data_IF_776434183508
#
_entry.id   IF_776434183508
#
_cell.length_a   1.000
_cell.length_b   1.000
_cell.length_c   1.000
_cell.angle_alpha   90.00
_cell.angle_beta   90.00
_cell.angle_gamma   90.00
#
_symmetry.space_group_name_H-M   'P 1'
#
loop_
_entity.id
_entity.type
_entity.pdbx_description
1 polymer ?
#
# COMPACT_ATOMS: atom_id res chain seq x y z
N UNK A 1 -35.49 -40.35 27.32
CA UNK A 1 -35.65 -39.58 25.64
C UNK A 1 -34.52 -38.89 25.50
N UNK A 2 -33.81 -38.89 24.82
CA UNK A 2 -32.11 -38.48 24.23
C UNK A 2 -32.90 -36.81 23.81
N UNK A 3 -32.42 -35.91 24.66
CA UNK A 3 -32.75 -34.74 23.76
C UNK A 3 -31.38 -34.78 22.74
N UNK A 4 -31.85 -34.70 21.18
CA UNK A 4 -31.10 -34.27 20.24
C UNK A 4 -29.99 -33.21 20.41
N UNK A 5 -29.11 -33.37 20.26
CA UNK A 5 -28.78 -32.31 20.45
C UNK A 5 -28.60 -31.26 19.32
N UNK A 6 -29.46 -30.12 19.38
CA UNK A 6 -29.92 -28.91 18.55
C UNK A 6 -28.55 -28.86 17.43
N UNK A 7 -27.77 -28.74 16.12
CA UNK A 7 -26.69 -28.50 15.61
C UNK A 7 -25.98 -27.48 15.86
N UNK A 8 -25.20 -27.33 16.50
CA UNK A 8 -24.73 -25.47 16.91
C UNK A 8 -24.63 -25.60 15.51
N UNK A 9 -24.74 -24.40 15.11
CA UNK A 9 -24.22 -23.31 14.10
C UNK A 9 -23.11 -22.58 14.12
N UNK A 10 -22.79 -22.29 13.11
CA UNK A 10 -21.43 -21.29 13.03
C UNK A 10 -21.72 -19.89 13.63
N UNK A 11 -22.71 -19.45 13.60
CA UNK A 11 -22.97 -18.34 14.63
C UNK A 11 -23.37 -18.11 15.78
N UNK A 12 -23.76 -19.73 16.08
CA UNK A 12 -24.11 -20.22 17.76
C UNK A 12 -22.82 -20.00 18.39
N UNK A 13 -21.13 -19.60 17.93
CA UNK A 13 -20.16 -19.90 17.94
C UNK A 13 -20.00 -17.97 19.01
N UNK A 14 -19.61 -17.25 20.08
CA UNK A 14 -18.65 -16.61 20.14
C UNK A 14 -18.40 -16.10 19.00
N UNK A 15 -18.53 -14.49 19.13
CA UNK A 15 -17.68 -13.65 18.26
C UNK A 15 -16.24 -13.41 17.59
N UNK A 16 -15.88 -13.64 19.16
CA UNK A 16 -14.41 -13.68 19.39
C UNK A 16 -13.56 -15.18 18.61
N UNK A 17 -14.56 -16.69 18.86
CA UNK A 17 -14.23 -17.92 18.26
C UNK A 17 -14.18 -17.44 16.43
N UNK A 18 -15.58 -16.79 15.98
CA UNK A 18 -15.85 -16.46 14.61
C UNK A 18 -14.49 -16.02 14.14
N UNK A 19 -14.19 -14.91 14.56
CA UNK A 19 -13.02 -13.72 14.63
C UNK A 19 -11.59 -14.71 14.24
N UNK A 20 -11.49 -15.67 15.30
CA UNK A 20 -10.15 -16.55 15.19
C UNK A 20 -10.61 -17.15 13.84
N UNK A 21 -11.87 -18.15 13.87
CA UNK A 21 -11.59 -18.81 12.04
C UNK A 21 -11.60 -17.80 11.21
N UNK A 22 -12.18 -17.01 10.87
CA UNK A 22 -11.94 -15.19 10.16
C UNK A 22 -10.27 -15.22 9.35
N UNK A 23 -9.68 -15.11 10.75
CA UNK A 23 -8.14 -14.58 10.63
C UNK A 23 -7.40 -15.70 10.11
N UNK A 24 -7.26 -17.07 9.97
CA UNK A 24 -7.53 -18.55 9.42
C UNK A 24 -7.32 -18.28 7.40
N UNK A 25 -8.42 -17.09 7.39
CA UNK A 25 -8.59 -17.51 5.98
C UNK A 25 -8.40 -15.81 5.53
N UNK A 26 -7.60 -15.73 4.55
CA UNK A 26 -6.04 -16.70 4.58
C UNK A 26 -4.99 -16.56 5.39
N UNK A 27 -4.02 -17.73 5.41
CA UNK A 27 -3.00 -17.82 6.72
C UNK A 27 -1.87 -16.88 5.44
N UNK A 28 -1.68 -15.59 5.02
CA UNK A 28 -0.45 -15.25 4.46
C UNK A 28 -0.09 -13.47 5.56
N UNK A 29 1.12 -13.39 5.51
CA UNK A 29 1.62 -12.66 5.92
C UNK A 29 1.81 -11.35 5.49
N UNK A 30 1.40 -11.41 4.28
CA UNK A 30 1.62 -10.33 3.42
C UNK A 30 0.37 -10.04 2.09
N UNK A 31 -0.74 -9.51 1.48
CA UNK A 31 -1.14 -9.73 0.68
C UNK A 31 -0.47 -8.70 -0.86
N UNK A 32 -0.16 -9.23 -1.78
CA UNK A 32 0.23 -8.49 -2.50
C UNK A 32 -0.80 -7.77 -3.77
N UNK A 33 -1.40 -6.77 -3.79
CA UNK A 33 -1.32 -5.86 -4.49
C UNK A 33 -1.66 -6.06 -6.14
N UNK A 34 -0.30 -5.43 -6.53
CA UNK A 34 0.04 -5.78 -7.89
C UNK A 34 0.08 -6.59 -8.35
N UNK A 35 0.49 -7.80 -7.63
CA UNK A 35 0.88 -9.42 -8.63
C UNK A 35 -0.54 -10.26 -8.02
N UNK A 36 -1.56 -9.98 -7.71
CA UNK A 36 -2.64 -10.40 -7.82
C UNK A 36 -3.45 -10.15 -9.28
N UNK A 37 -4.17 -11.21 -9.40
CA UNK A 37 -4.96 -11.06 -10.97
C UNK A 37 -5.92 -10.38 -10.73
N UNK A 38 -5.88 -9.12 -12.34
CA UNK A 38 -6.83 -8.43 -12.16
C UNK A 38 -8.43 -8.98 -12.48
N UNK A 39 -8.80 -10.20 -13.23
CA UNK A 39 -9.90 -10.82 -13.15
C UNK A 39 -9.97 -11.84 -12.48
N UNK A 40 -11.23 -11.19 -11.51
CA UNK A 40 -11.58 -12.30 -10.05
C UNK A 40 -11.51 -13.91 -10.11
N UNK A 41 -10.74 -14.54 -10.69
CA UNK A 41 -11.26 -15.72 -10.99
C UNK A 41 -10.08 -16.73 -9.75
N UNK A 42 -10.92 -16.44 -8.82
CA UNK A 42 -10.66 -16.95 -7.58
C UNK A 42 -10.60 -19.10 -7.89
N UNK A 43 -10.94 -19.30 -9.32
CA UNK A 43 -10.92 -20.74 -9.24
C UNK A 43 -10.18 -21.71 -9.91
N UNK A 44 -9.00 -20.48 -10.64
CA UNK A 44 -8.30 -21.47 -11.79
C UNK A 44 -6.67 -22.20 -10.56
N UNK A 45 -6.45 -21.98 -9.86
CA UNK A 45 -5.39 -22.74 -9.01
C UNK A 45 -5.31 -22.50 -7.28
N UNK A 46 -5.37 -22.98 -6.32
CA UNK A 46 -5.84 -23.50 -5.25
C UNK A 46 -4.48 -22.58 -4.64
N UNK A 47 -3.61 -22.57 -5.64
CA UNK A 47 -2.07 -22.46 -5.60
C UNK A 47 -1.46 -20.92 -5.11
N UNK A 48 -2.62 -20.02 -5.34
CA UNK A 48 -3.02 -18.67 -4.91
C UNK A 48 -3.20 -18.32 -3.67
N UNK A 49 -3.48 -18.92 -2.62
CA UNK A 49 -4.05 -18.52 -0.96
C UNK A 49 -3.88 -16.69 -0.98
N UNK A 50 -3.10 -15.60 -2.06
CA UNK A 50 -2.53 -14.38 -1.50
C UNK A 50 -3.34 -13.67 -2.63
N UNK A 51 -4.64 -13.53 -2.13
CA UNK A 51 -5.68 -12.79 -3.19
C UNK A 51 -5.55 -11.74 -2.20
N UNK A 52 -6.29 -10.49 -3.10
CA UNK A 52 -6.67 -8.97 -2.63
C UNK A 52 -8.14 -9.48 -2.45
N UNK A 53 -8.84 -10.18 -3.08
CA UNK A 53 -10.67 -10.03 -3.85
C UNK A 53 -10.68 -10.29 -2.02
N UNK A 54 -11.94 -10.05 -1.63
CA UNK A 54 -12.69 -10.46 -0.38
C UNK A 54 -12.76 -11.91 -0.31
N UNK A 55 -12.66 -12.42 0.57
CA UNK A 55 -12.82 -13.88 0.93
C UNK A 55 -13.99 -14.85 0.79
N UNK A 56 -14.19 -15.68 -0.01
CA UNK A 56 -15.63 -16.27 -0.36
C UNK A 56 -16.45 -16.34 0.18
N UNK A 57 -16.32 -16.70 1.69
CA UNK A 57 -16.76 -16.85 3.31
C UNK A 57 -17.69 -15.52 3.06
N UNK A 58 -17.15 -14.25 2.49
CA UNK A 58 -17.98 -12.95 2.39
C UNK A 58 -19.30 -12.82 1.42
N UNK A 59 -19.37 -13.86 0.51
CA UNK A 59 -20.48 -14.03 -0.36
C UNK A 59 -22.16 -14.92 0.65
N UNK A 60 -21.69 -15.17 1.88
CA UNK A 60 -22.63 -16.48 2.59
C UNK A 60 -23.60 -15.75 2.72
N UNK A 61 -23.65 -14.73 3.56
CA UNK A 61 -24.48 -14.31 4.31
C UNK A 61 -24.26 -12.86 4.65
N UNK A 62 -25.34 -11.91 5.05
CA UNK A 62 -24.63 -10.58 5.15
C UNK A 62 -24.04 -10.13 6.77
N UNK A 63 -24.36 -10.98 8.00
CA UNK A 63 -23.11 -11.37 8.35
C UNK A 63 -22.16 -11.83 8.62
N UNK A 64 -22.24 -12.44 8.02
CA UNK A 64 -20.64 -13.62 7.68
C UNK A 64 -19.53 -12.68 6.86
N UNK A 65 -20.46 -11.62 5.70
CA UNK A 65 -19.57 -10.28 5.23
C UNK A 65 -19.60 -9.43 6.18
N UNK A 66 -19.91 -9.18 6.71
CA UNK A 66 -19.47 -7.87 8.01
C UNK A 66 -18.57 -8.10 8.48
N UNK A 67 -18.80 -9.44 9.25
CA UNK A 67 -17.72 -9.76 10.43
C UNK A 67 -16.71 -10.17 9.58
N UNK A 68 -16.45 -11.06 8.24
CA UNK A 68 -15.49 -11.65 7.70
C UNK A 68 -14.28 -10.64 6.80
N UNK A 69 -15.62 -9.27 6.16
CA UNK A 69 -14.50 -7.99 5.67
C UNK A 69 -13.94 -7.56 6.91
N UNK A 70 -14.59 -7.44 7.78
CA UNK A 70 -13.53 -6.58 9.57
C UNK A 70 -12.43 -7.51 9.38
N UNK A 71 -12.41 -8.71 9.65
CA UNK A 71 -11.07 -9.42 9.91
C UNK A 71 -10.46 -9.24 8.58
N UNK A 72 -10.58 -9.57 7.56
CA UNK A 72 -9.97 -9.38 6.57
C UNK A 72 -9.02 -8.04 6.25
N UNK A 73 -9.67 -7.24 6.34
CA UNK A 73 -9.28 -5.93 5.46
C UNK A 73 -8.33 -4.88 6.90
N UNK A 74 -9.33 -5.82 8.25
CA UNK A 74 -8.46 -4.73 9.89
C UNK A 74 -7.32 -5.88 9.95
N UNK A 75 -7.10 -7.08 10.02
CA UNK A 75 -6.07 -7.59 10.27
C UNK A 75 -4.83 -8.27 9.82
N UNK A 76 -4.91 -8.09 8.10
CA UNK A 76 -3.61 -8.27 7.71
C UNK A 76 -3.42 -7.41 6.95
N UNK A 77 -1.98 -7.59 6.18
CA UNK A 77 -1.05 -6.92 5.65
C UNK A 77 -1.38 -6.78 3.99
N UNK A 78 -1.26 -5.06 3.59
CA UNK A 78 -1.28 -5.41 2.09
C UNK A 78 0.10 -4.80 1.64
N UNK A 79 0.58 -5.67 1.08
CA UNK A 79 1.73 -5.01 0.61
C UNK A 79 1.52 -4.71 -1.28
N UNK A 80 2.16 -3.13 -1.17
CA UNK A 80 2.10 -2.98 -2.49
C UNK A 80 3.38 -2.15 -3.72
N UNK A 81 3.66 -3.31 -4.12
CA UNK A 81 5.15 -3.12 -4.86
C UNK A 81 5.44 -2.13 -5.95
N UNK A 82 6.28 -1.31 -5.86
CA UNK A 82 6.13 -0.14 -6.70
C UNK A 82 7.41 -0.37 -7.64
N UNK A 83 7.57 -1.49 -7.96
CA UNK A 83 8.91 -1.32 -8.18
C UNK A 83 8.76 -1.99 -9.88
N UNK A 84 7.32 -2.20 -10.30
CA UNK A 84 6.88 -2.20 -11.46
C UNK A 84 6.34 -3.57 -11.63
N UNK A 85 6.59 -4.73 -10.45
CA UNK A 85 6.54 -6.03 -10.62
C UNK A 85 4.94 -6.10 -10.34
N UNK A 86 4.70 -6.31 -11.28
CA UNK A 86 2.82 -6.68 -11.63
C UNK A 86 2.67 -8.00 -11.86
N UNK A 87 1.35 -8.37 -11.87
CA UNK A 87 0.85 -9.43 -12.95
C UNK A 87 0.97 -9.05 -14.28
N UNK A 88 1.54 -10.67 -14.57
CA UNK A 88 1.09 -9.76 -16.47
C UNK A 88 0.25 -9.83 -17.20
N UNK A 89 -0.58 -10.22 -16.48
CA UNK A 89 -2.32 -10.21 -17.04
C UNK A 89 -2.87 -8.46 -17.23
N UNK A 90 -2.49 -7.64 -16.26
CA UNK A 90 -2.38 -6.36 -16.41
C UNK A 90 -1.98 -5.84 -17.60
N UNK A 91 -3.04 -4.40 -17.63
CA UNK A 91 -2.50 -3.85 -18.88
C UNK A 91 -1.42 -3.17 -18.86
N UNK A 92 -0.77 -4.03 -20.19
CA UNK A 92 0.81 -2.51 -19.95
C UNK A 92 0.91 -1.26 -19.61
N UNK A 93 -0.21 -0.47 -20.32
CA UNK A 93 -0.71 1.26 -19.65
C UNK A 93 -0.60 1.43 -17.97
N UNK A 94 -0.47 0.04 -17.17
CA UNK A 94 -1.37 0.06 -15.43
C UNK A 94 0.01 0.16 -14.84
N UNK A 95 0.32 1.41 -13.95
CA UNK A 95 0.51 1.88 -13.08
C UNK A 95 0.41 0.69 -12.12
N UNK A 96 1.75 0.81 -11.01
CA UNK A 96 1.24 0.11 -9.45
C UNK A 96 0.30 1.52 -8.63
N UNK A 97 0.40 2.09 -9.11
CA UNK A 97 -0.87 3.33 -8.28
C UNK A 97 -1.87 3.37 -9.38
N UNK A 98 -2.46 2.81 -10.34
CA UNK A 98 -3.45 2.75 -11.19
C UNK A 98 -4.00 1.22 -10.90
N UNK A 99 -3.09 0.06 -10.23
CA UNK A 99 -3.41 -0.65 -9.75
C UNK A 99 -4.22 -0.56 -8.22
N UNK A 100 -3.47 -0.25 -7.35
CA UNK A 100 -3.86 -0.17 -5.71
C UNK A 100 -4.77 0.85 -6.14
N UNK A 101 -5.11 2.06 -7.01
CA UNK A 101 -6.23 2.76 -6.80
C UNK A 101 -7.51 2.39 -7.54
N UNK A 102 -7.49 1.52 -8.30
CA UNK A 102 -8.75 0.86 -8.26
C UNK A 102 -8.75 -0.26 -7.94
N UNK A 103 -8.16 -0.94 -7.01
CA UNK A 103 -8.87 -1.60 -5.83
C UNK A 103 -9.12 -0.88 -4.85
N UNK A 104 -8.73 0.07 -4.11
CA UNK A 104 -9.18 0.76 -3.40
C UNK A 104 -10.87 1.10 -3.52
N UNK A 105 -10.75 1.61 -4.81
CA UNK A 105 -11.98 2.26 -5.22
C UNK A 105 -12.79 0.86 -5.00
N UNK A 106 -12.65 -0.25 -5.76
CA UNK A 106 -13.37 -1.07 -5.59
C UNK A 106 -13.94 -1.62 -4.05
N UNK A 107 -13.12 -1.94 -2.92
CA UNK A 107 -13.50 -2.44 -1.83
C UNK A 107 -14.39 -0.80 -1.11
N UNK A 108 -14.05 0.17 -1.94
CA UNK A 108 -15.04 1.22 -0.88
C UNK A 108 -14.60 1.49 0.36
N UNK A 109 -15.35 2.80 0.83
CA UNK A 109 -14.89 3.80 2.01
C UNK A 109 -14.83 3.08 3.07
N UNK A 110 -15.57 1.99 3.68
CA UNK A 110 -15.96 0.84 4.97
C UNK A 110 -15.05 -0.03 4.62
N UNK A 111 -14.42 -0.25 3.66
CA UNK A 111 -13.02 -0.98 3.77
C UNK A 111 -11.94 -0.87 3.72
N UNK A 112 -11.62 0.67 3.39
CA UNK A 112 -10.54 1.28 3.27
C UNK A 112 -10.34 1.66 4.73
N UNK A 113 -11.19 1.75 5.48
CA UNK A 113 -11.50 2.40 6.64
C UNK A 113 -10.55 1.51 7.72
N UNK A 114 -11.06 0.24 6.90
CA UNK A 114 -10.58 -1.15 8.09
C UNK A 114 -9.04 -1.20 7.83
N UNK A 115 -8.53 -0.71 6.72
CA UNK A 115 -7.23 -1.08 6.50
C UNK A 115 -6.37 -0.60 7.73
N UNK A 116 -5.14 -1.03 8.29
CA UNK A 116 -4.54 -1.63 9.41
C UNK A 116 -2.83 -1.02 8.64
N UNK A 117 -2.78 -2.08 7.74
CA UNK A 117 -1.22 -2.32 7.87
C UNK A 117 -0.64 -2.44 5.96
N UNK A 118 -0.15 -1.50 5.67
CA UNK A 118 0.27 -1.45 4.32
C UNK A 118 1.75 -1.02 4.47
N UNK A 119 2.48 -1.83 3.28
CA UNK A 119 3.48 -1.82 3.02
C UNK A 119 3.93 -1.26 1.43
N UNK A 120 4.64 -0.40 1.21
CA UNK A 120 5.51 0.18 -0.07
C UNK A 120 6.60 0.00 -0.21
N UNK A 121 6.80 -0.95 -1.20
CA UNK A 121 8.29 -1.57 -1.63
C UNK A 121 8.99 -0.98 -2.65
N UNK A 122 9.68 -0.36 -2.94
CA UNK A 122 10.52 0.47 -4.09
C UNK A 122 11.74 -0.61 -4.43
N UNK A 123 12.16 -0.07 -5.67
CA UNK A 123 13.38 -0.59 -5.67
C UNK A 123 15.06 0.37 -4.83
N UNK A 124 14.66 0.94 -3.59
CA UNK A 124 15.24 1.67 -3.06
C UNK A 124 15.27 1.76 -1.61
N UNK A 125 13.87 1.41 -1.62
CA UNK A 125 13.33 1.88 0.06
C UNK A 125 12.23 1.23 0.34
N UNK A 126 12.03 0.54 1.82
CA UNK A 126 10.53 0.43 2.09
C UNK A 126 10.04 1.53 3.10
N UNK A 127 8.46 1.77 2.59
CA UNK A 127 7.67 2.34 4.01
C UNK A 127 6.87 1.12 3.94
N UNK A 128 6.55 1.00 5.88
CA UNK A 128 5.64 0.47 6.44
C UNK A 128 4.70 2.06 7.41
N UNK A 129 3.65 1.44 6.95
CA UNK A 129 2.49 2.64 7.36
C UNK A 129 1.47 1.66 8.70
N UNK A 130 1.57 2.44 9.50
CA UNK A 130 0.25 1.53 10.45
C UNK A 130 -0.82 2.67 10.84
N UNK A 131 -2.09 2.01 10.54
CA UNK A 131 -2.75 2.79 11.11
C UNK A 131 -3.66 2.24 12.35
N UNK A 132 -4.38 3.38 13.05
CA UNK A 132 -4.66 3.32 14.40
C UNK A 132 -5.98 4.34 14.61
N UNK A 133 -7.29 3.79 15.34
CA UNK A 133 -8.15 4.59 15.45
C UNK A 133 -7.78 4.92 17.21
N UNK A 134 -8.33 6.32 17.26
CA UNK A 134 -8.62 6.59 18.74
C UNK A 134 -9.66 7.35 18.74
N UNK A 135 -11.13 6.99 19.35
CA UNK A 135 -12.30 7.81 18.97
C UNK A 135 -12.34 7.86 17.56
N UNK A 136 -12.48 7.12 16.48
CA UNK A 136 -12.93 7.30 15.52
C UNK A 136 -11.75 8.21 14.37
N UNK A 137 -10.72 9.16 15.30
CA UNK A 137 -9.57 9.64 14.93
C UNK A 137 -8.43 8.67 14.28
N UNK A 138 -8.03 9.18 12.85
CA UNK A 138 -7.33 7.88 12.62
C UNK A 138 -5.45 8.78 13.12
N UNK A 139 -4.91 7.59 13.20
CA UNK A 139 -3.60 7.92 13.87
C UNK A 139 -2.57 6.96 12.89
N UNK A 140 -1.80 7.63 12.29
CA UNK A 140 -0.85 6.96 11.01
C UNK A 140 0.51 7.15 11.53
N UNK A 141 1.08 5.87 12.57
CA UNK A 141 2.36 5.63 12.01
C UNK A 141 3.27 5.02 10.55
N UNK A 142 4.81 5.82 10.57
CA UNK A 142 4.97 5.34 9.45
C UNK A 142 6.76 4.82 10.14
N UNK A 143 6.93 4.15 9.11
CA UNK A 143 8.67 3.76 8.93
C UNK A 143 9.15 3.70 7.71
N UNK A 144 10.04 4.57 7.31
CA UNK A 144 11.04 4.22 6.38
C UNK A 144 12.47 4.33 6.25
N UNK A 145 12.54 2.92 5.59
CA UNK A 145 14.34 1.86 5.15
C UNK A 145 14.48 1.99 4.16
N UNK A 146 15.92 2.42 3.69
CA UNK A 146 16.24 2.46 2.52
C UNK A 146 17.08 1.06 2.46
N UNK A 147 17.26 0.44 0.93
CA UNK A 147 17.85 -0.85 0.90
C UNK A 147 19.31 -0.94 0.74
N UNK A 148 19.84 0.61 0.46
CA UNK A 148 21.42 1.06 0.35
C UNK A 148 21.51 2.02 0.93
N UNK A 149 22.52 1.75 2.22
CA UNK A 149 23.16 2.62 3.09
C UNK A 149 24.35 3.53 2.48
N UNK A 150 24.88 2.87 1.21
CA UNK A 150 25.72 3.93 0.91
C UNK A 150 25.79 3.96 -0.90
N UNK A 151 24.54 4.81 -1.34
CA UNK A 151 24.44 4.67 -2.56
C UNK A 151 25.91 5.97 -3.36
N UNK A 152 25.80 5.15 -4.67
CA UNK A 152 26.46 6.27 -5.21
C UNK A 152 26.07 7.28 -5.71
N UNK A 153 26.50 8.88 -5.47
CA UNK A 153 26.56 9.87 -5.37
C UNK A 153 26.25 10.69 -6.50
N UNK A 154 25.45 11.10 -7.36
CA UNK A 154 25.15 12.02 -8.69
C UNK A 154 26.45 13.12 -8.65
N UNK A 155 26.86 13.29 -9.58
CA UNK A 155 28.24 14.09 -9.88
C UNK A 155 27.61 15.74 -8.99
N UNK A 156 26.46 16.45 -9.64
CA UNK A 156 26.07 17.50 -9.19
C UNK A 156 25.17 17.49 -7.81
N UNK A 157 25.26 16.48 -7.12
CA UNK A 157 24.76 16.59 -5.72
C UNK A 157 25.40 18.38 -4.41
N UNK A 158 24.32 18.49 -3.91
CA UNK A 158 24.92 19.56 -3.20
C UNK A 158 26.24 18.57 -2.02
N UNK A 159 27.01 19.88 -1.70
CA UNK A 159 28.07 19.11 -0.95
C UNK A 159 27.39 18.64 0.72
N UNK A 160 27.71 17.70 1.19
CA UNK A 160 27.04 16.83 2.44
C UNK A 160 25.72 16.54 2.24
N UNK A 161 25.18 16.23 0.85
CA UNK A 161 24.37 15.34 0.55
C UNK A 161 24.25 13.97 0.59
N UNK A 162 23.75 13.33 0.99
CA UNK A 162 24.08 11.63 1.33
C UNK A 162 22.75 11.42 1.42
N UNK A 163 22.32 9.80 1.80
CA UNK A 163 21.37 8.94 1.38
C UNK A 163 20.60 9.19 2.95
N UNK A 164 21.38 9.33 4.21
CA UNK A 164 20.87 9.59 5.47
C UNK A 164 19.90 11.21 5.14
N UNK A 165 20.58 12.12 4.63
CA UNK A 165 20.05 13.51 4.40
C UNK A 165 18.67 13.44 3.23
N UNK A 166 18.74 12.51 2.33
CA UNK A 166 17.68 12.25 1.70
C UNK A 166 16.82 11.65 2.31
N UNK A 167 16.91 10.26 3.07
CA UNK A 167 15.72 10.09 3.83
C UNK A 167 15.13 10.48 5.13
N UNK A 168 16.25 11.80 5.96
CA UNK A 168 15.36 12.76 6.56
C UNK A 168 14.54 13.58 6.40
N UNK A 169 14.53 13.98 5.21
CA UNK A 169 13.84 15.40 4.28
C UNK A 169 12.59 14.47 4.11
N UNK A 170 12.69 13.14 3.51
CA UNK A 170 12.23 12.32 3.08
C UNK A 170 11.12 11.88 3.93
N UNK A 171 11.38 11.22 5.23
CA UNK A 171 10.69 11.12 6.24
C UNK A 171 9.78 12.48 7.07
N UNK A 172 10.71 13.57 7.23
CA UNK A 172 9.79 14.84 7.71
C UNK A 172 8.10 15.05 6.34
N UNK A 173 8.90 14.71 5.12
CA UNK A 173 7.37 15.38 4.12
C UNK A 173 7.00 14.37 4.12
N UNK A 174 7.40 13.53 4.56
CA UNK A 174 6.23 11.75 4.38
C UNK A 174 5.41 11.95 5.54
N UNK A 175 5.76 12.32 6.61
CA UNK A 175 5.23 13.00 7.94
C UNK A 175 4.61 14.00 7.89
N UNK A 176 4.74 14.94 7.30
CA UNK A 176 3.58 16.21 7.29
C UNK A 176 2.67 16.13 5.87
N UNK A 177 2.59 15.08 4.81
CA UNK A 177 1.77 14.61 4.36
C UNK A 177 0.62 14.03 5.00
N UNK A 178 1.09 12.87 5.72
CA UNK A 178 0.31 11.97 6.90
C UNK A 178 -0.22 13.16 8.01
N UNK A 179 0.28 14.11 8.27
CA UNK A 179 -0.35 14.71 9.62
C UNK A 179 -2.00 15.44 8.53
N UNK A 180 -1.23 15.96 7.27
CA UNK A 180 -2.73 16.21 6.78
C UNK A 180 -3.76 16.10 6.62
N UNK A 181 -3.32 14.23 6.33
CA UNK A 181 -4.27 13.80 6.22
C UNK A 181 -5.16 13.02 7.33
N UNK A 182 -4.54 13.36 8.41
CA UNK A 182 -5.09 12.85 9.76
C UNK A 182 -6.08 14.00 10.09
N UNK A 183 -5.51 15.34 10.05
CA UNK A 183 -6.32 16.64 10.54
C UNK A 183 -7.49 17.28 9.10
N UNK A 184 -7.13 16.54 8.46
CA UNK A 184 -8.74 16.41 7.59
C UNK A 184 -9.71 15.04 7.72
N UNK A 185 -9.56 14.28 8.42
CA UNK A 185 -10.07 13.19 9.20
C UNK A 185 -10.52 13.39 10.73
N UNK A 186 -10.43 14.29 12.07
CA UNK A 186 -10.71 14.68 13.16
C UNK A 186 -12.30 14.39 13.09
N UNK A 187 -12.57 13.25 13.92
CA UNK A 187 -13.73 12.65 14.11
C UNK A 187 -14.56 11.73 13.15
N UNK A 188 -13.76 11.34 11.87
CA UNK A 188 -14.14 10.51 11.26
C UNK A 188 -12.83 9.40 10.23
N UNK A 189 -13.03 8.26 10.15
CA UNK A 189 -12.25 7.48 9.67
C UNK A 189 -11.42 7.49 7.89
N UNK A 190 -10.53 6.80 7.55
CA UNK A 190 -9.97 7.02 6.64
C UNK A 190 -10.88 6.65 5.50
N UNK A 191 -10.92 7.37 4.33
CA UNK A 191 -11.75 6.58 3.22
C UNK A 191 -10.36 5.98 2.02
N UNK A 192 -11.06 5.84 0.86
CA UNK A 192 -10.58 4.72 -0.09
C UNK A 192 -9.37 5.92 -1.16
N UNK A 193 -10.40 7.28 -0.86
CA UNK A 193 -9.46 8.75 -1.21
C UNK A 193 -7.82 9.41 -0.45
N UNK A 194 -8.25 8.83 0.65
CA UNK A 194 -7.24 9.16 1.52
C UNK A 194 -6.32 7.94 1.29
N UNK A 195 -6.15 7.07 1.33
CA UNK A 195 -5.33 5.51 1.58
C UNK A 195 -4.40 5.83 0.07
N UNK A 196 -5.16 6.54 -1.23
CA UNK A 196 -4.65 6.76 -2.35
C UNK A 196 -4.15 7.78 -2.42
N UNK A 197 -4.19 9.00 -1.58
CA UNK A 197 -3.40 10.15 -1.21
C UNK A 197 -1.79 9.59 -0.45
N UNK A 198 -1.93 8.56 0.64
CA UNK A 198 -1.00 8.04 1.11
C UNK A 198 0.02 7.25 -0.17
N UNK A 199 -0.81 6.81 -0.93
CA UNK A 199 -0.18 5.88 -2.17
C UNK A 199 1.18 6.86 -2.89
N UNK A 200 0.19 8.03 -3.44
CA UNK A 200 0.39 9.60 -4.23
C UNK A 200 1.84 9.90 -3.47
N UNK A 201 1.71 10.06 -2.11
CA UNK A 201 2.80 10.87 -1.40
C UNK A 201 4.23 10.07 -1.30
N UNK A 202 4.04 8.11 -1.54
CA UNK A 202 4.95 7.46 -1.58
C UNK A 202 5.79 7.74 -2.86
N UNK A 203 4.87 7.45 -4.16
CA UNK A 203 5.38 7.75 -5.51
C UNK A 203 6.04 9.06 -5.64
N UNK A 204 5.45 10.33 -5.16
CA UNK A 204 6.67 11.67 -4.69
C UNK A 204 7.66 11.98 -4.13
N UNK A 205 7.91 10.91 -2.93
CA UNK A 205 8.97 11.05 -2.48
C UNK A 205 10.28 9.58 -3.58
N UNK A 206 9.68 8.93 -4.37
CA UNK A 206 10.43 7.96 -4.66
C UNK A 206 11.47 8.17 -5.75
N UNK A 207 11.61 9.39 -6.53
CA UNK A 207 12.50 9.79 -7.64
C UNK A 207 13.85 10.48 -6.54
N UNK A 208 13.16 10.89 -5.64
CA UNK A 208 14.14 11.45 -4.78
C UNK A 208 15.22 10.77 -3.47
N UNK A 209 14.52 9.30 -3.36
CA UNK A 209 15.10 8.13 -2.52
C UNK A 209 15.78 7.09 -3.61
N UNK A 210 15.91 7.19 -5.22
CA UNK A 210 16.69 6.52 -6.26
C UNK A 210 17.96 6.67 -6.04
N UNK A 211 18.38 5.61 -5.74
CA UNK A 211 19.68 4.64 -5.51
C UNK A 211 20.04 3.64 -6.89
N UNK A 212 19.46 3.62 -7.62
CA UNK A 212 20.05 2.93 -8.73
C UNK A 212 20.16 3.13 -10.20
N UNK A 213 20.26 4.42 -10.25
CA UNK A 213 21.15 5.24 -10.75
C UNK A 213 22.46 5.91 -10.47
N UNK A 214 21.98 6.62 -9.19
CA UNK A 214 22.85 6.97 -8.44
C UNK A 214 21.59 8.21 -7.40
N UNK A 215 22.08 8.29 -6.23
CA UNK A 215 21.53 9.40 -5.01
C UNK A 215 21.40 10.93 -6.08
N UNK A 216 20.11 11.64 -5.93
CA UNK A 216 20.74 12.80 -6.60
C UNK A 216 20.21 12.87 -7.89
N UNK A 217 20.36 11.58 -8.53
CA UNK A 217 19.93 11.42 -10.22
C UNK A 217 19.19 13.07 -10.72
N UNK A 218 19.74 13.41 -11.94
CA UNK A 218 18.92 14.63 -12.79
C UNK A 218 18.31 15.70 -11.44
N UNK A 219 19.18 16.31 -10.49
CA UNK A 219 18.56 16.87 -9.43
C UNK A 219 17.63 16.85 -8.59
N UNK A 220 17.18 15.14 -8.68
CA UNK A 220 16.51 14.72 -7.99
C UNK A 220 16.96 14.97 -6.41
N UNK A 221 16.83 16.15 -5.98
CA UNK A 221 17.57 15.78 -4.97
C UNK A 221 16.08 17.04 -3.67
N UNK A 222 16.15 16.36 -2.32
CA UNK A 222 15.39 17.26 -1.14
C UNK A 222 16.03 18.52 -0.64
N UNK A 223 16.05 19.37 -0.25
CA UNK A 223 16.06 20.61 0.02
C UNK A 223 16.43 20.72 1.37
N UNK A 224 14.81 20.65 1.78
CA UNK A 224 14.38 20.49 3.08
C UNK A 224 13.29 19.33 3.22
N UNK A 225 12.62 19.05 4.51
CA UNK A 225 11.15 18.19 5.19
C UNK A 225 10.19 18.86 4.69
N UNK A 226 10.26 20.10 4.15
CA UNK A 226 8.73 20.27 3.76
C UNK A 226 8.22 20.13 1.72
N UNK A 227 7.17 19.69 2.08
CA UNK A 227 6.42 19.18 0.66
C UNK A 227 6.14 20.25 -0.50
N UNK A 228 5.79 21.69 0.43
CA UNK A 228 5.64 22.55 -0.48
C UNK A 228 6.69 22.64 -1.43
N UNK A 229 8.19 22.95 -0.91
CA UNK A 229 8.86 23.63 -1.87
C UNK A 229 9.89 22.39 -2.42
N UNK A 230 9.36 21.31 -1.68
CA UNK A 230 9.94 20.09 -2.79
C UNK A 230 10.45 20.42 -4.41
N UNK A 231 11.35 20.16 -4.99
CA UNK A 231 11.22 20.50 -6.43
C UNK A 231 10.41 19.60 -7.37
N UNK A 232 10.35 19.85 -8.50
CA UNK A 232 9.24 18.47 -9.65
C UNK A 232 10.60 17.68 -10.14
N UNK A 233 10.35 16.09 -9.54
CA UNK A 233 11.79 15.23 -10.49
C UNK A 233 11.34 15.32 -11.54
N UNK A 234 10.95 15.70 -12.62
CA UNK A 234 10.21 15.79 -13.90
C UNK A 234 11.75 15.37 -14.76
N UNK A 235 12.69 15.47 -14.49
CA UNK A 235 13.79 15.60 -15.55
C UNK A 235 14.42 13.90 -15.17
N UNK A 236 13.89 13.42 -13.92
CA UNK A 236 14.73 12.46 -13.36
C UNK A 236 13.82 11.01 -14.38
N UNK A 237 12.37 11.41 -13.67
CA UNK A 237 10.94 10.31 -14.32
C UNK A 237 11.56 10.40 -15.74
N UNK A 238 11.41 11.15 -16.23
CA UNK A 238 12.27 11.44 -17.44
C UNK A 238 12.86 10.25 -18.22
N UNK A 239 14.12 10.13 -17.55
CA UNK A 239 15.45 9.51 -17.60
C UNK A 239 15.62 8.03 -17.55
N UNK A 240 15.15 7.95 -15.71
CA UNK A 240 15.18 6.52 -15.02
C UNK A 240 13.92 5.84 -15.61
N UNK A 241 14.61 4.77 -16.13
CA UNK A 241 13.93 3.07 -16.09
C UNK A 241 13.17 2.76 -14.84
N UNK A 242 13.60 3.28 -13.89
CA UNK A 242 13.17 2.72 -12.49
C UNK A 242 11.93 3.39 -12.10
N UNK A 243 12.04 4.59 -11.80
CA UNK A 243 11.11 5.69 -10.99
C UNK A 243 10.17 6.39 -12.73
N UNK A 244 10.85 6.20 -13.53
CA UNK A 244 9.72 7.21 -14.69
C UNK A 244 9.04 5.68 -15.14
N UNK A 245 7.62 5.16 -15.13
CA UNK A 245 6.74 4.39 -16.45
C UNK A 245 7.09 4.01 -17.17
N UNK A 246 8.05 4.19 -17.40
CA UNK A 246 8.59 4.13 -18.91
C UNK A 246 8.36 2.47 -20.06
N UNK A 247 7.09 2.29 -19.95
CA UNK A 247 6.56 1.38 -20.09
C UNK A 247 5.23 1.90 -21.32
N UNK A 248 5.15 2.98 -20.88
CA UNK A 248 4.04 3.74 -21.72
C UNK A 248 4.74 4.02 -23.32
N UNK A 249 5.64 4.53 -23.98
CA UNK A 249 5.96 5.13 -24.73
C UNK A 249 6.49 4.11 -25.82
N UNK A 250 6.33 2.72 -25.88
CA UNK A 250 6.56 1.91 -26.76
C UNK A 250 5.75 1.27 -27.75
N UNK A 251 4.78 1.95 -28.32
CA UNK A 251 4.26 1.64 -29.83
C UNK A 251 4.13 2.64 -30.69
N UNK A 252 5.31 2.72 -31.18
CA UNK A 252 5.68 3.44 -32.62
C UNK A 252 6.88 2.34 -33.37
N UNK A 253 6.20 1.57 -33.75
CA UNK A 253 7.24 0.76 -34.48
C UNK A 253 6.28 -0.43 -35.44
#
# INVERSE_FOLDING_TARGET
MAQRDAPTTFFDLPQEVRDIIYTHWPKTAWIDVTQSYPCNTQTVNRQHDKSVLQPNISRVSHRMRQESLAVFYGKNKFLIDLRGWKHPAYPDTWTALTIVTNWLNAIGDENAARLRNLSFVTHSFSLHIAISYEDEDPKIAMKLRPFDDKPKLAKNVPSGYSIEVAHCFACQGMRAMLDGIESRRTGARLTAADVVDICRSVERIRPFLCTRRSLGYRRAVLGSGDPAVWPAATAHLKKCHVCGDQGVDRAES
#
